data_IF_362422092626
#
_entry.id   IF_362422092626
#
_cell.length_a   1.000
_cell.length_b   1.000
_cell.length_c   1.000
_cell.angle_alpha   90.00
_cell.angle_beta   90.00
_cell.angle_gamma   90.00
#
_symmetry.space_group_name_H-M   'P 1'
#
loop_
_entity.id
_entity.type
_entity.pdbx_description
1 polymer ?
#
# COMPACT_ATOMS: atom_id res chain seq x y z
N UNK A 1 13.86 -22.80 -3.19
CA UNK A 1 15.35 -22.72 -2.37
C UNK A 1 14.51 -21.55 -1.23
N UNK A 2 13.89 -21.72 -0.52
CA UNK A 2 13.11 -21.32 0.47
C UNK A 2 14.05 -21.12 1.87
N UNK A 3 15.00 -20.19 1.83
CA UNK A 3 15.46 -19.58 3.18
C UNK A 3 14.16 -18.88 3.66
N UNK A 4 13.57 -19.84 4.53
CA UNK A 4 12.96 -18.92 5.58
C UNK A 4 13.58 -18.88 6.67
N UNK A 5 13.99 -17.76 7.26
CA UNK A 5 14.66 -17.15 8.72
C UNK A 5 14.21 -17.47 9.42
N UNK A 6 13.97 -19.41 9.74
CA UNK A 6 13.66 -19.78 10.70
C UNK A 6 13.61 -19.07 11.98
N UNK A 7 13.02 -18.13 12.53
CA UNK A 7 12.55 -17.34 14.17
C UNK A 7 12.71 -18.68 14.85
N UNK A 8 14.05 -19.05 15.80
CA UNK A 8 14.42 -19.77 16.80
C UNK A 8 13.50 -20.30 17.76
N UNK A 9 12.18 -21.22 18.22
CA UNK A 9 11.88 -21.41 18.90
C UNK A 9 12.17 -21.74 20.24
N UNK A 10 11.08 -20.77 20.83
CA UNK A 10 12.00 -20.53 22.08
C UNK A 10 11.44 -21.62 23.38
N UNK A 11 10.75 -22.73 22.96
CA UNK A 11 10.82 -24.16 23.89
C UNK A 11 11.90 -25.27 23.85
N UNK A 12 12.95 -25.31 23.01
CA UNK A 12 13.25 -26.39 22.90
C UNK A 12 15.38 -26.69 22.96
N UNK A 13 15.48 -25.86 23.42
CA UNK A 13 17.01 -26.06 23.69
C UNK A 13 17.75 -25.38 24.90
N UNK A 14 18.81 -25.96 25.74
CA UNK A 14 19.67 -25.58 26.44
C UNK A 14 19.98 -24.29 26.81
N UNK A 15 19.30 -23.36 27.70
CA UNK A 15 19.59 -22.07 28.02
C UNK A 15 21.20 -21.35 27.23
N UNK A 16 22.23 -22.58 27.48
CA UNK A 16 23.57 -21.62 27.18
C UNK A 16 24.04 -21.52 25.47
N UNK A 17 23.25 -21.98 24.35
CA UNK A 17 23.36 -22.22 23.16
C UNK A 17 22.39 -20.73 22.31
N UNK A 18 21.74 -19.82 23.95
CA UNK A 18 21.39 -18.72 23.15
C UNK A 18 21.68 -17.67 23.87
N UNK A 19 22.60 -17.79 24.66
CA UNK A 19 23.37 -16.68 24.30
C UNK A 19 24.76 -16.43 23.25
N UNK A 20 24.94 -15.44 23.18
CA UNK A 20 25.97 -14.88 21.83
C UNK A 20 26.62 -14.03 23.12
N UNK A 21 27.94 -14.21 23.15
CA UNK A 21 29.53 -13.39 23.54
C UNK A 21 29.31 -11.73 22.86
N UNK A 22 29.95 -11.05 23.38
CA UNK A 22 30.38 -9.91 22.86
C UNK A 22 31.18 -10.10 21.47
N UNK A 23 32.32 -10.80 21.21
CA UNK A 23 33.15 -10.93 20.67
C UNK A 23 32.65 -12.01 19.63
N UNK A 24 31.71 -13.28 19.90
CA UNK A 24 30.92 -13.82 18.58
C UNK A 24 30.45 -12.82 17.76
N UNK A 25 29.49 -11.64 18.18
CA UNK A 25 28.97 -10.75 17.63
C UNK A 25 29.86 -9.64 16.73
N UNK A 26 30.86 -9.35 17.44
CA UNK A 26 32.07 -8.43 16.85
C UNK A 26 32.63 -9.61 15.32
N UNK A 27 33.20 -10.80 15.61
CA UNK A 27 33.59 -11.43 14.94
C UNK A 27 32.47 -11.61 13.29
N UNK A 28 31.27 -11.72 13.52
CA UNK A 28 30.20 -11.91 12.87
C UNK A 28 29.89 -10.53 12.28
N UNK A 29 29.94 -9.54 12.61
CA UNK A 29 30.26 -8.42 11.85
C UNK A 29 31.17 -8.17 11.48
N UNK A 30 32.33 -8.62 11.82
CA UNK A 30 33.38 -8.36 10.74
C UNK A 30 33.22 -9.29 9.39
N UNK A 31 32.53 -10.50 9.71
CA UNK A 31 32.94 -11.29 8.35
C UNK A 31 31.72 -11.05 7.94
N UNK A 32 30.88 -10.53 7.92
CA UNK A 32 29.22 -9.45 7.00
C UNK A 32 29.96 -8.53 6.41
N UNK A 33 31.04 -7.69 6.71
CA UNK A 33 31.59 -6.37 6.66
C UNK A 33 32.64 -7.02 5.29
N UNK A 34 33.52 -7.97 5.75
CA UNK A 34 34.26 -8.61 4.99
C UNK A 34 33.49 -9.59 3.06
N UNK A 35 32.55 -9.71 3.64
CA UNK A 35 31.61 -10.52 2.57
C UNK A 35 30.79 -9.61 1.69
N UNK A 36 30.47 -8.40 2.43
CA UNK A 36 29.64 -7.02 1.91
C UNK A 36 31.07 -6.52 1.03
N UNK A 37 31.63 -5.92 1.54
CA UNK A 37 33.15 -5.32 0.30
C UNK A 37 33.42 -6.04 -0.88
N UNK A 38 33.96 -7.43 -0.40
CA UNK A 38 34.08 -8.57 -1.22
C UNK A 38 33.20 -8.65 -2.17
N UNK A 39 31.80 -8.60 -2.59
CA UNK A 39 30.27 -8.47 -2.84
C UNK A 39 30.45 -7.50 -4.36
N UNK A 40 30.87 -6.34 -3.20
CA UNK A 40 30.89 -5.20 -4.50
C UNK A 40 32.21 -4.88 -5.35
N UNK A 41 33.56 -5.68 -4.46
CA UNK A 41 34.52 -5.13 -5.16
C UNK A 41 34.58 -6.38 -6.89
N UNK A 42 33.75 -7.19 -6.41
CA UNK A 42 33.11 -8.31 -7.24
C UNK A 42 32.73 -7.79 -8.51
N UNK A 43 31.60 -6.64 -8.21
CA UNK A 43 30.65 -5.44 -8.92
C UNK A 43 31.47 -4.83 -9.81
N UNK A 44 33.07 -4.67 -9.45
CA UNK A 44 33.55 -3.29 -9.78
C UNK A 44 32.98 -1.99 -8.99
N UNK A 45 32.33 -1.96 -8.51
CA UNK A 45 31.63 -0.84 -8.02
C UNK A 45 31.84 -0.60 -6.32
N UNK A 46 32.52 0.31 -6.03
CA UNK A 46 32.63 1.33 -4.51
C UNK A 46 31.34 0.55 -3.54
N UNK A 47 31.88 -0.24 -2.48
CA UNK A 47 30.31 -0.14 -1.62
C UNK A 47 30.23 1.29 -0.73
N UNK A 48 28.76 1.65 -1.01
CA UNK A 48 27.84 2.84 -0.17
C UNK A 48 28.41 2.65 0.84
N UNK A 49 28.99 4.18 1.71
CA UNK A 49 28.95 4.53 2.73
C UNK A 49 27.68 3.61 3.58
N UNK A 50 28.19 2.99 5.35
CA UNK A 50 27.98 2.39 5.50
C UNK A 50 26.65 2.86 5.93
N UNK A 51 25.44 2.86 5.92
CA UNK A 51 24.44 3.55 7.16
C UNK A 51 24.89 3.91 8.67
N UNK A 52 25.06 5.10 8.62
CA UNK A 52 25.33 5.61 10.04
C UNK A 52 24.62 4.98 11.42
N UNK A 53 24.92 3.99 11.90
CA UNK A 53 23.83 3.53 13.09
C UNK A 53 22.87 5.12 13.92
N UNK A 54 21.56 5.31 12.99
CA UNK A 54 20.68 6.10 13.75
C UNK A 54 21.23 6.82 14.71
N UNK A 55 21.14 7.90 15.23
CA UNK A 55 21.15 8.57 16.23
C UNK A 55 20.14 7.84 17.08
N UNK A 56 20.68 7.66 18.37
CA UNK A 56 20.19 7.08 19.45
C UNK A 56 18.64 7.89 19.83
N UNK A 57 17.60 7.52 19.55
CA UNK A 57 16.26 7.64 19.58
C UNK A 57 15.77 7.36 20.93
N UNK A 58 16.04 8.63 21.59
CA UNK A 58 15.34 8.58 23.19
C UNK A 58 13.47 8.47 23.40
N UNK A 59 13.09 7.83 22.55
CA UNK A 59 11.46 7.79 22.28
C UNK A 59 11.49 6.49 23.34
N UNK A 60 10.57 6.24 24.13
CA UNK A 60 10.25 5.33 24.48
C UNK A 60 9.72 3.61 23.60
N UNK A 61 10.08 2.58 23.62
CA UNK A 61 9.38 1.66 22.57
C UNK A 61 8.06 1.87 22.01
N UNK A 62 7.59 2.25 22.82
CA UNK A 62 5.72 2.21 22.97
C UNK A 62 5.36 3.24 21.95
N UNK A 63 6.29 4.41 21.83
CA UNK A 63 6.04 5.37 20.99
C UNK A 63 6.73 5.14 19.43
N UNK A 64 7.90 4.45 19.50
CA UNK A 64 8.10 3.72 17.86
C UNK A 64 7.02 3.04 17.92
N UNK A 65 6.70 1.72 18.57
CA UNK A 65 5.45 1.05 17.57
C UNK A 65 4.20 1.76 17.40
N UNK A 66 3.82 3.02 18.21
CA UNK A 66 2.75 3.80 18.15
C UNK A 66 3.13 4.69 15.99
N UNK A 67 4.39 5.05 15.88
CA UNK A 67 4.80 5.67 15.00
C UNK A 67 4.87 4.87 13.79
N UNK A 68 5.05 3.44 14.47
CA UNK A 68 5.09 2.62 12.80
C UNK A 68 3.54 2.23 12.24
N UNK A 69 2.56 1.89 13.37
CA UNK A 69 1.65 1.46 13.19
C UNK A 69 0.74 2.53 12.56
N UNK A 70 1.13 3.79 13.02
CA UNK A 70 0.03 4.93 12.13
C UNK A 70 0.63 5.54 10.78
N UNK A 71 2.25 4.97 10.91
CA UNK A 71 2.72 5.39 9.56
C UNK A 71 2.28 4.02 8.47
N UNK A 72 1.68 2.59 9.28
CA UNK A 72 1.48 1.72 8.25
C UNK A 72 -0.04 2.41 7.83
N UNK A 73 -0.93 2.83 8.87
CA UNK A 73 -2.57 3.08 8.39
C UNK A 73 -2.35 4.29 7.85
N UNK A 74 -1.25 5.34 7.67
CA UNK A 74 -1.59 6.27 6.81
C UNK A 74 -1.03 5.69 5.50
N UNK A 75 -0.32 5.18 5.22
CA UNK A 75 0.04 4.35 4.15
C UNK A 75 -1.03 3.59 3.26
N UNK A 76 -1.84 2.89 4.32
CA UNK A 76 -2.98 2.08 3.93
C UNK A 76 -3.61 3.07 3.21
N UNK A 77 -4.57 3.90 4.24
CA UNK A 77 -5.04 4.68 3.82
C UNK A 77 -5.14 5.78 2.36
N UNK A 78 -3.46 5.88 2.39
CA UNK A 78 -3.12 6.58 1.01
C UNK A 78 -3.34 5.54 -0.02
N UNK A 79 -3.38 4.37 -0.14
CA UNK A 79 -3.38 4.01 -0.87
C UNK A 79 -4.91 3.13 -1.53
N UNK A 80 -5.58 3.04 -0.67
CA UNK A 80 -6.97 2.89 -0.47
C UNK A 80 -7.61 3.94 -1.01
N UNK A 81 -7.40 5.69 -0.30
CA UNK A 81 -8.31 6.40 -1.07
C UNK A 81 -8.11 6.87 -2.15
N UNK A 82 -7.25 6.47 -3.29
CA UNK A 82 -7.18 6.65 -4.53
C UNK A 82 -7.78 5.70 -5.41
N UNK A 83 -8.00 4.21 -4.46
CA UNK A 83 -8.66 3.22 -4.99
C UNK A 83 -10.27 2.93 -4.95
N UNK A 84 -10.72 3.64 -3.77
CA UNK A 84 -12.26 3.98 -3.48
C UNK A 84 -12.64 5.06 -4.18
N UNK A 85 -11.73 6.03 -4.97
CA UNK A 85 -12.49 7.42 -5.91
C UNK A 85 -13.29 6.70 -6.90
N UNK A 86 -12.79 5.55 -7.06
CA UNK A 86 -13.15 5.51 -8.94
C UNK A 86 -13.39 3.94 -8.56
N UNK A 87 -14.75 3.54 -8.03
CA UNK A 87 -15.50 2.10 -8.30
C UNK A 87 -16.27 1.87 -9.08
N UNK A 88 -16.45 0.92 -9.68
CA UNK A 88 -17.68 0.52 -10.53
C UNK A 88 -18.83 0.86 -9.89
N UNK A 89 -20.02 0.67 -10.86
CA UNK A 89 -21.20 0.85 -10.23
C UNK A 89 -22.04 -0.23 -10.18
N UNK A 90 -22.88 0.16 -8.68
CA UNK A 90 -23.55 -1.25 -8.56
C UNK A 90 -24.70 -1.78 -9.76
N UNK A 91 -25.68 -2.49 -9.54
CA UNK A 91 -26.44 -2.88 -10.74
C UNK A 91 -27.52 -1.78 -10.22
N UNK A 92 -27.72 -1.69 -8.83
CA UNK A 92 -29.16 -0.81 -8.81
C UNK A 92 -28.88 0.70 -9.56
N UNK A 93 -27.29 1.43 -9.61
CA UNK A 93 -27.30 2.31 -9.42
C UNK A 93 -27.32 2.98 -11.32
N UNK A 94 -26.56 1.38 -11.80
CA UNK A 94 -27.08 1.57 -13.15
C UNK A 94 -28.55 1.52 -13.92
N UNK A 95 -29.14 0.28 -13.23
CA UNK A 95 -30.87 0.95 -13.42
C UNK A 95 -31.33 1.95 -12.67
N UNK A 96 -31.14 2.85 -12.47
CA UNK A 96 -30.89 4.45 -11.19
C UNK A 96 -30.69 5.15 -12.77
N UNK A 97 -29.90 5.08 -13.29
CA UNK A 97 -29.24 6.19 -14.86
C UNK A 97 -30.11 5.38 -16.21
N UNK A 98 -30.48 4.42 -16.24
CA UNK A 98 -31.62 3.85 -17.06
C UNK A 98 -32.61 4.57 -17.45
N UNK A 99 -33.27 4.33 -15.58
CA UNK A 99 -34.53 5.23 -15.53
C UNK A 99 -34.89 6.63 -15.65
N UNK A 100 -33.62 6.97 -14.81
CA UNK A 100 -33.70 8.75 -15.66
C UNK A 100 -33.14 9.38 -17.20
N UNK A 101 -32.24 8.23 -17.59
CA UNK A 101 -32.72 8.33 -19.45
C UNK A 101 -33.74 8.04 -19.84
N UNK A 102 -34.37 7.33 -19.84
CA UNK A 102 -35.72 6.67 -20.11
C UNK A 102 -36.81 7.76 -19.55
N UNK A 103 -36.67 8.26 -18.59
CA UNK A 103 -38.10 9.40 -17.99
C UNK A 103 -37.43 10.74 -18.67
N UNK A 104 -36.07 11.17 -19.43
CA UNK A 104 -35.84 12.68 -20.21
C UNK A 104 -36.20 12.27 -21.45
N UNK A 105 -35.84 11.15 -22.19
CA UNK A 105 -36.66 10.93 -23.79
C UNK A 105 -37.90 10.91 -23.52
N UNK A 106 -38.30 10.60 -22.79
CA UNK A 106 -40.19 10.47 -22.54
C UNK A 106 -40.58 11.90 -22.86
N UNK A 107 -40.19 12.85 -21.50
CA UNK A 107 -40.35 14.04 -21.71
C UNK A 107 -39.71 15.49 -22.57
N UNK A 108 -38.81 14.61 -23.90
CA UNK A 108 -38.43 15.27 -24.86
C UNK A 108 -39.69 14.79 -25.98
N UNK A 109 -40.00 13.53 -25.79
CA UNK A 109 -40.86 13.19 -26.85
C UNK A 109 -42.15 13.40 -26.68
N UNK A 110 -42.71 13.92 -25.61
CA UNK A 110 -44.12 14.66 -25.38
C UNK A 110 -43.66 16.13 -25.44
N UNK A 111 -42.73 16.85 -25.37
CA UNK A 111 -42.39 18.11 -25.81
C UNK A 111 -42.55 18.43 -27.17
N UNK A 112 -41.79 17.28 -27.90
CA UNK A 112 -41.63 17.22 -29.69
C UNK A 112 -43.51 16.92 -30.17
N UNK A 113 -43.60 16.45 -29.57
CA UNK A 113 -44.91 15.80 -29.87
C UNK A 113 -46.16 16.88 -29.86
N UNK A 114 -45.97 17.75 -28.23
CA UNK A 114 -46.96 19.46 -28.41
C UNK A 114 -46.67 20.33 -28.99
N UNK A 115 -45.24 20.16 -29.74
CA UNK A 115 -44.81 21.62 -30.37
C UNK A 115 -45.23 21.22 -31.66
N UNK A 116 -45.05 19.96 -31.63
CA UNK A 116 -45.40 19.64 -33.59
C UNK A 116 -46.74 19.45 -33.83
N UNK A 117 -48.13 19.41 -32.18
CA UNK A 117 -49.32 19.82 -32.44
C UNK A 117 -49.82 21.32 -32.80
N UNK A 118 -48.80 22.16 -31.98
CA UNK A 118 -49.31 23.70 -32.25
C UNK A 118 -48.78 23.93 -33.54
N UNK A 119 -47.88 24.08 -34.03
CA UNK A 119 -46.95 23.68 -35.54
C UNK A 119 -48.25 23.31 -36.52
N UNK A 120 -49.04 22.25 -36.33
CA UNK A 120 -50.01 22.38 -37.36
C UNK A 120 -50.96 22.93 -36.87
N UNK A 121 -51.74 23.26 -36.05
CA UNK A 121 -52.70 23.99 -35.42
C UNK A 121 -52.50 25.67 -36.16
N UNK A 122 -50.89 25.94 -36.23
CA UNK A 122 -51.06 27.59 -37.05
C UNK A 122 -50.96 27.52 -38.44
N UNK A 123 -50.64 26.13 -39.23
CA UNK A 123 -50.88 25.65 -40.76
C UNK A 123 -52.23 25.61 -41.37
N UNK A 124 -53.47 25.43 -40.52
CA UNK A 124 -54.37 25.26 -40.92
C UNK A 124 -55.33 26.91 -40.77
#
# INVERSE_FOLDING_TARGET
MDDSTAIPSLSMGAVGSRFVSSDEIEIARARRDEQWKAAYARLGQEPPPQPQADAYDGRSLAEKLAANRAAKQEEWEEKSKLANQFRALEEDEIMFLDSLREKEEAEEKSRRERDGEEVKGFKE
#
